data_IF_188925929986
#
_entry.id   IF_188925929986
#
_cell.length_a   1.000
_cell.length_b   1.000
_cell.length_c   1.000
_cell.angle_alpha   90.00
_cell.angle_beta   90.00
_cell.angle_gamma   90.00
#
_symmetry.space_group_name_H-M   'P 1'
#
loop_
_entity.id
_entity.type
_entity.pdbx_description
1 polymer ?
#
# COMPACT_ATOMS: atom_id res chain seq x y z
N UNK A 1 60.24 -11.70 9.31
CA UNK A 1 59.51 -10.78 9.98
C UNK A 1 57.84 -11.09 10.07
N UNK A 2 57.48 -11.71 10.77
CA UNK A 2 55.83 -12.32 11.63
C UNK A 2 55.52 -10.91 12.50
N UNK A 3 54.98 -9.77 11.82
CA UNK A 3 54.28 -8.91 12.92
C UNK A 3 52.88 -9.50 13.60
N UNK A 4 53.00 -9.68 14.95
CA UNK A 4 52.45 -10.08 15.99
C UNK A 4 51.35 -9.56 15.47
N UNK A 5 49.79 -9.67 14.57
CA UNK A 5 48.70 -8.95 14.50
C UNK A 5 47.74 -9.23 16.45
N UNK A 6 48.16 -9.76 17.19
CA UNK A 6 47.43 -10.42 18.14
C UNK A 6 46.77 -9.53 19.36
N UNK A 7 47.73 -7.93 19.49
CA UNK A 7 47.06 -6.89 20.43
C UNK A 7 45.63 -6.39 20.19
N UNK A 8 45.95 -6.58 18.49
CA UNK A 8 45.12 -5.15 17.97
C UNK A 8 44.07 -6.29 17.62
N UNK A 9 43.71 -7.71 17.53
CA UNK A 9 42.50 -8.27 17.11
C UNK A 9 41.84 -8.57 19.04
N UNK A 10 42.45 -8.25 20.31
CA UNK A 10 41.92 -8.53 21.30
C UNK A 10 41.35 -7.35 21.49
N UNK A 11 42.09 -6.32 21.12
CA UNK A 11 41.42 -4.85 21.49
C UNK A 11 39.67 -4.74 20.84
N UNK A 12 39.61 -5.67 19.69
CA UNK A 12 38.78 -4.90 18.83
C UNK A 12 37.45 -6.01 19.77
N UNK A 13 37.82 -6.98 19.94
CA UNK A 13 36.90 -8.04 20.63
C UNK A 13 36.49 -7.25 21.68
N UNK A 14 37.18 -6.88 22.42
CA UNK A 14 36.45 -6.18 23.88
C UNK A 14 35.79 -4.87 23.38
N UNK A 15 36.24 -4.13 22.17
CA UNK A 15 35.11 -2.89 21.90
C UNK A 15 33.95 -3.39 21.57
N UNK A 16 33.96 -4.74 20.48
CA UNK A 16 32.38 -5.55 20.47
C UNK A 16 31.67 -5.66 21.01
N UNK A 17 32.12 -6.34 22.56
CA UNK A 17 31.47 -6.92 23.55
C UNK A 17 31.18 -5.48 24.35
N UNK A 18 31.98 -4.91 24.76
CA UNK A 18 31.52 -3.53 25.31
C UNK A 18 30.05 -2.81 24.56
N UNK A 19 30.23 -2.83 23.51
CA UNK A 19 29.25 -2.16 22.39
C UNK A 19 27.81 -3.00 22.64
N UNK A 20 27.99 -4.08 22.36
CA UNK A 20 27.09 -5.07 23.25
C UNK A 20 26.21 -5.10 24.17
N UNK A 21 27.10 -4.81 25.10
CA UNK A 21 26.82 -4.70 26.78
C UNK A 21 25.66 -3.32 27.14
N UNK A 22 26.30 -2.76 26.47
CA UNK A 22 25.78 -0.93 26.47
C UNK A 22 24.06 -0.85 25.53
N UNK A 23 24.64 -2.01 24.81
CA UNK A 23 23.25 -2.28 23.41
C UNK A 23 21.91 -2.74 24.55
N UNK A 24 22.21 -3.96 25.06
CA UNK A 24 21.06 -4.81 25.90
C UNK A 24 20.67 -3.79 27.08
N UNK A 25 21.58 -2.51 27.49
CA UNK A 25 21.16 -2.33 29.23
C UNK A 25 20.16 -1.16 28.75
N UNK A 26 19.93 -0.34 26.90
CA UNK A 26 19.49 0.55 26.84
C UNK A 26 18.01 0.09 25.92
N UNK A 27 17.99 -1.47 25.78
CA UNK A 27 16.82 -2.34 25.44
C UNK A 27 15.31 -2.06 26.77
N UNK A 28 14.74 -0.64 26.44
CA UNK A 28 13.64 -0.51 27.02
C UNK A 28 12.61 -1.71 27.05
N UNK A 29 11.92 -2.58 28.28
CA UNK A 29 10.49 -3.49 27.26
C UNK A 29 9.63 -2.74 27.13
N UNK A 30 9.23 -3.06 26.08
CA UNK A 30 7.90 -2.72 25.69
C UNK A 30 6.78 -2.85 26.06
N UNK A 31 6.45 -1.57 26.70
CA UNK A 31 5.12 -2.02 27.69
C UNK A 31 4.09 -2.44 26.41
N UNK A 32 3.62 -3.13 26.54
CA UNK A 32 1.85 -3.64 26.05
C UNK A 32 1.06 -2.45 26.74
N UNK A 33 0.43 -2.01 26.13
CA UNK A 33 -1.00 -1.25 27.16
C UNK A 33 -1.76 -2.16 27.14
N UNK A 34 -2.12 -1.96 28.44
CA UNK A 34 -3.20 -2.72 29.43
C UNK A 34 -4.73 -1.90 29.04
N UNK A 35 -5.25 -2.65 28.18
CA UNK A 35 -6.83 -2.14 27.50
C UNK A 35 -7.85 -2.08 29.25
N UNK A 36 -7.91 -0.74 29.34
CA UNK A 36 -8.27 -0.65 30.40
C UNK A 36 -10.18 -1.16 30.01
N UNK A 37 -10.63 -1.72 30.91
CA UNK A 37 -12.39 -1.70 31.50
C UNK A 37 -13.10 -0.52 31.79
N UNK A 38 -14.01 -0.82 31.40
CA UNK A 38 -15.17 -0.10 31.79
C UNK A 38 -15.77 1.50 31.66
N UNK A 39 -16.33 2.00 30.75
CA UNK A 39 -17.20 2.89 30.68
C UNK A 39 -18.67 2.87 29.98
N UNK A 40 -19.37 1.99 30.36
CA UNK A 40 -21.57 1.74 30.23
C UNK A 40 -21.68 2.78 30.27
N UNK A 41 -22.43 3.59 29.59
CA UNK A 41 -23.34 4.96 29.60
C UNK A 41 -24.51 4.47 28.79
N UNK A 42 -25.34 3.63 29.32
CA UNK A 42 -26.98 3.77 28.68
C UNK A 42 -27.47 4.64 27.41
N UNK A 43 -28.17 3.76 27.16
CA UNK A 43 -29.15 3.78 25.78
C UNK A 43 -30.29 4.77 26.25
N UNK A 44 -30.78 6.11 25.53
CA UNK A 44 -32.21 6.45 25.89
C UNK A 44 -32.78 6.28 24.07
N UNK A 45 -33.54 5.67 24.11
CA UNK A 45 -34.28 5.48 23.08
C UNK A 45 -35.64 6.69 23.20
N UNK A 46 -35.56 7.36 22.33
CA UNK A 46 -36.86 8.15 22.15
C UNK A 46 -37.90 7.91 20.89
N UNK A 47 -38.47 6.61 20.63
CA UNK A 47 -39.62 6.73 19.91
C UNK A 47 -40.41 8.01 19.47
N UNK A 48 -40.34 8.03 18.18
CA UNK A 48 -41.48 8.75 17.42
C UNK A 48 -41.71 8.16 16.14
N UNK A 49 -42.94 7.95 16.17
CA UNK A 49 -43.95 7.11 15.51
C UNK A 49 -43.96 7.69 14.40
N UNK A 50 -44.10 6.83 13.25
CA UNK A 50 -45.10 6.69 11.92
C UNK A 50 -44.87 8.14 11.23
N UNK A 51 -44.25 7.61 9.86
CA UNK A 51 -45.05 8.12 7.96
C UNK A 51 -44.75 6.48 7.79
N UNK A 52 -45.90 5.99 7.77
CA UNK A 52 -45.96 4.69 6.58
C UNK A 52 -45.62 5.08 5.04
N UNK A 53 -44.74 4.67 4.61
CA UNK A 53 -44.13 4.13 3.37
C UNK A 53 -43.94 2.70 2.98
N UNK A 54 -44.96 2.33 2.39
CA UNK A 54 -44.94 1.34 2.02
C UNK A 54 -43.84 0.53 1.06
N UNK A 55 -42.83 -0.61 0.88
CA UNK A 55 -42.10 -0.74 0.27
C UNK A 55 -42.80 -1.38 -1.13
N UNK A 56 -42.85 0.18 -2.24
CA UNK A 56 -43.51 -0.67 -3.76
C UNK A 56 -42.11 -1.09 -4.28
N UNK A 57 -42.17 -2.45 -4.67
CA UNK A 57 -41.34 -3.62 -4.49
C UNK A 57 -41.96 -3.20 -5.91
N UNK A 58 -40.60 -2.49 -6.83
CA UNK A 58 -40.26 -2.27 -8.16
C UNK A 58 -39.81 -3.24 -8.30
N UNK A 59 -40.53 -3.99 -9.23
CA UNK A 59 -40.25 -5.21 -10.29
C UNK A 59 -39.64 -4.62 -11.34
N UNK A 60 -38.62 -4.86 -11.61
CA UNK A 60 -37.82 -4.67 -12.89
C UNK A 60 -36.21 -3.96 -12.07
N UNK A 61 -35.39 -5.23 -12.06
CA UNK A 61 -34.09 -4.75 -11.99
C UNK A 61 -33.82 -4.67 -13.14
N UNK A 62 -33.23 -3.57 -13.70
CA UNK A 62 -32.66 -4.11 -15.26
C UNK A 62 -31.54 -4.87 -15.50
N UNK A 63 -31.46 -5.94 -15.73
CA UNK A 63 -30.17 -6.64 -15.72
C UNK A 63 -29.21 -5.66 -16.44
N UNK A 64 -28.33 -5.07 -15.60
CA UNK A 64 -27.29 -4.60 -16.00
C UNK A 64 -26.58 -5.46 -17.15
N UNK A 65 -26.91 -5.10 -18.10
CA UNK A 65 -26.29 -5.68 -19.63
C UNK A 65 -24.72 -5.35 -19.37
N UNK A 66 -24.46 -6.92 -18.90
CA UNK A 66 -22.76 -6.72 -18.80
C UNK A 66 -22.00 -6.42 -19.71
N UNK A 67 -21.56 -5.10 -20.07
CA UNK A 67 -21.02 -4.37 -21.14
C UNK A 67 -19.80 -5.61 -21.93
N UNK A 68 -19.93 -5.64 -22.81
CA UNK A 68 -19.26 -6.56 -22.95
C UNK A 68 -17.79 -6.14 -23.45
N UNK A 69 -16.81 -7.75 -22.93
CA UNK A 69 -15.65 -7.39 -22.39
C UNK A 69 -15.05 -7.25 -23.58
N UNK A 70 -14.29 -6.17 -23.54
CA UNK A 70 -13.66 -5.48 -24.60
C UNK A 70 -12.52 -6.38 -25.37
N UNK A 71 -12.22 -6.35 -26.62
CA UNK A 71 -11.50 -7.44 -27.36
C UNK A 71 -9.83 -6.95 -26.45
N UNK A 72 -9.15 -8.08 -26.69
CA UNK A 72 -7.76 -8.09 -26.56
C UNK A 72 -7.31 -6.99 -26.60
N UNK A 73 -7.51 -6.40 -28.41
CA UNK A 73 -6.70 -5.60 -28.81
C UNK A 73 -6.81 -3.90 -28.83
N UNK A 74 -8.56 -3.79 -27.45
CA UNK A 74 -8.99 -2.50 -27.67
C UNK A 74 -7.70 -1.12 -27.38
N UNK A 75 -8.40 0.11 -28.17
CA UNK A 75 -7.63 0.80 -28.24
C UNK A 75 -6.73 1.49 -26.25
N UNK A 76 -6.02 1.56 -26.13
CA UNK A 76 -5.33 1.96 -24.85
C UNK A 76 -6.33 3.27 -24.57
N UNK A 77 -6.46 4.16 -25.26
CA UNK A 77 -6.86 5.71 -25.51
C UNK A 77 -8.18 5.37 -24.86
N UNK A 78 -8.82 4.23 -24.88
CA UNK A 78 -10.35 4.23 -24.75
C UNK A 78 -10.38 3.14 -23.51
N UNK A 79 -9.88 2.18 -23.66
CA UNK A 79 -9.92 1.22 -22.37
C UNK A 79 -9.08 0.77 -22.02
N UNK A 80 -9.03 0.63 -20.52
CA UNK A 80 -8.25 0.85 -19.33
C UNK A 80 -8.34 -0.50 -18.50
N UNK A 81 -7.84 -1.55 -17.50
CA UNK A 81 -8.33 -2.03 -16.82
C UNK A 81 -7.65 -1.88 -15.50
N UNK A 82 -8.54 -1.75 -14.62
CA UNK A 82 -8.80 -1.65 -13.22
C UNK A 82 -8.25 -2.63 -12.48
N UNK A 83 -7.18 -2.28 -11.48
CA UNK A 83 -6.83 -3.55 -10.41
C UNK A 83 -7.58 -3.15 -9.23
N UNK A 84 -8.59 -3.29 -8.44
CA UNK A 84 -8.78 -3.33 -7.01
C UNK A 84 -7.95 -4.11 -6.11
N UNK A 85 -6.77 -3.61 -5.27
CA UNK A 85 -5.94 -4.33 -4.72
C UNK A 85 -5.61 -4.17 -3.17
N UNK A 86 -5.59 -4.72 -2.42
CA UNK A 86 -5.80 -4.23 -0.80
C UNK A 86 -4.05 -4.57 -0.12
N UNK A 87 -3.72 -3.89 0.84
CA UNK A 87 -2.59 -3.86 1.39
C UNK A 87 -2.86 -3.99 3.02
N UNK A 88 -2.31 -5.30 3.55
CA UNK A 88 -2.72 -5.75 4.59
C UNK A 88 -1.35 -6.18 5.20
N UNK A 89 -0.73 -4.95 5.94
CA UNK A 89 0.71 -5.47 7.03
C UNK A 89 1.40 -5.99 6.31
N UNK A 90 1.97 -5.23 4.86
CA UNK A 90 3.12 -5.32 4.06
C UNK A 90 2.23 -6.15 2.93
N UNK A 91 1.39 -7.30 3.10
CA UNK A 91 1.15 -8.38 1.65
C UNK A 91 0.18 -7.79 1.25
N UNK A 92 0.39 -8.20 -0.05
CA UNK A 92 -0.68 -7.31 -1.32
C UNK A 92 -1.70 -8.08 -1.98
N UNK A 93 -2.79 -8.07 -2.13
CA UNK A 93 -3.40 -8.72 -2.72
C UNK A 93 -4.68 -8.26 -3.79
N UNK A 94 -4.68 -9.22 -4.92
CA UNK A 94 -5.75 -8.58 -5.89
C UNK A 94 -6.83 -9.33 -5.49
N UNK A 95 -8.22 -8.31 -5.50
CA UNK A 95 -9.21 -8.38 -5.03
C UNK A 95 -10.38 -8.51 -6.15
N UNK A 96 -9.93 -7.63 -7.00
CA UNK A 96 -11.19 -7.54 -7.98
C UNK A 96 -9.98 -7.15 -9.61
N UNK A 97 -10.54 -7.36 -10.74
CA UNK A 97 -9.99 -7.05 -11.79
C UNK A 97 -11.02 -6.85 -12.87
N UNK A 98 -11.57 -5.40 -13.53
CA UNK A 98 -12.43 -5.11 -13.68
C UNK A 98 -11.86 -4.12 -15.18
N UNK A 99 -12.75 -4.69 -16.41
CA UNK A 99 -12.00 -3.68 -17.44
C UNK A 99 -12.96 -2.44 -17.75
N UNK A 100 -12.50 -1.33 -17.58
CA UNK A 100 -13.15 0.21 -17.80
C UNK A 100 -12.87 0.82 -19.21
N UNK A 101 -14.19 1.71 -19.56
CA UNK A 101 -14.48 2.38 -20.63
C UNK A 101 -14.47 3.71 -20.39
N UNK A 102 -13.62 4.52 -21.16
CA UNK A 102 -13.88 6.16 -20.68
C UNK A 102 -12.79 7.08 -21.79
N UNK A 103 -12.60 8.22 -21.80
CA UNK A 103 -11.64 9.04 -22.73
C UNK A 103 -10.09 8.88 -21.53
N UNK A 104 -9.45 8.18 -21.60
CA UNK A 104 -8.34 8.08 -20.60
C UNK A 104 -7.18 8.74 -21.75
N UNK A 105 -7.02 10.13 -21.60
CA UNK A 105 -6.00 11.05 -22.23
C UNK A 105 -4.77 11.17 -21.73
N UNK A 106 -3.85 10.60 -22.72
CA UNK A 106 -2.65 10.37 -21.97
C UNK A 106 -2.46 11.80 -21.28
N UNK A 107 -1.38 11.50 -20.41
CA UNK A 107 -0.59 12.82 -19.89
C UNK A 107 -0.05 13.59 -20.42
N UNK A 108 0.25 14.67 -20.17
CA UNK A 108 1.01 15.51 -21.33
C UNK A 108 1.63 15.79 -20.35
N UNK A 109 3.19 15.45 -20.05
CA UNK A 109 4.49 15.51 -19.39
C UNK A 109 4.81 13.90 -18.58
N UNK A 110 6.06 14.12 -18.17
CA UNK A 110 6.86 13.41 -16.68
C UNK A 110 5.80 13.02 -15.60
N UNK A 111 5.43 11.82 -15.05
CA UNK A 111 4.82 12.01 -13.58
C UNK A 111 6.13 12.51 -13.16
N UNK A 112 5.88 13.16 -11.97
CA UNK A 112 6.51 13.88 -10.71
C UNK A 112 6.37 12.39 -9.57
N UNK A 113 7.84 12.34 -9.55
CA UNK A 113 8.24 11.13 -8.56
C UNK A 113 8.70 11.79 -7.13
N UNK A 114 8.35 11.08 -6.16
CA UNK A 114 7.84 11.07 -4.67
C UNK A 114 8.09 10.15 -3.51
N UNK A 115 8.90 10.27 -2.98
CA UNK A 115 9.44 9.26 -1.93
C UNK A 115 7.66 9.01 -0.95
N UNK A 116 7.50 8.22 -1.14
CA UNK A 116 6.32 7.09 -0.41
C UNK A 116 5.22 7.21 -1.61
N UNK A 117 5.65 7.48 -2.54
CA UNK A 117 4.76 6.56 -3.92
C UNK A 117 5.01 5.25 -4.33
N UNK A 118 3.78 4.81 -4.75
CA UNK A 118 3.86 3.55 -5.40
C UNK A 118 4.11 3.34 -6.36
N UNK A 119 5.37 2.57 -7.06
CA UNK A 119 5.55 1.99 -8.58
C UNK A 119 4.96 1.13 -8.75
N UNK A 120 4.01 1.39 -9.65
CA UNK A 120 3.34 0.00 -10.34
C UNK A 120 3.71 -0.07 -11.88
N UNK A 121 4.18 -1.47 -11.82
CA UNK A 121 4.59 -2.22 -13.40
C UNK A 121 3.93 -3.00 -14.07
N UNK A 122 3.38 -3.02 -14.75
CA UNK A 122 2.85 -4.42 -16.04
C UNK A 122 3.85 -5.14 -16.24
N UNK A 123 4.47 -6.38 -16.10
CA UNK A 123 5.30 -6.96 -16.76
C UNK A 123 5.85 -8.19 -17.47
N UNK A 124 6.09 -8.78 -18.48
CA UNK A 124 6.18 -9.49 -19.70
C UNK A 124 6.79 -10.84 -18.55
N UNK A 125 6.20 -12.45 -19.29
CA UNK A 125 6.89 -13.47 -19.24
C UNK A 125 8.61 -13.18 -18.99
N UNK A 126 8.97 -12.51 -19.98
CA UNK A 126 10.73 -12.28 -19.70
C UNK A 126 11.23 -11.41 -19.44
N UNK A 127 9.89 -10.39 -18.39
CA UNK A 127 10.44 -9.46 -16.99
C UNK A 127 10.94 -7.84 -17.82
N UNK A 128 10.34 -7.86 -19.26
CA UNK A 128 10.11 -6.34 -19.56
C UNK A 128 9.11 -5.40 -18.82
N UNK A 129 9.39 -4.26 -18.73
CA UNK A 129 8.38 -3.53 -18.49
C UNK A 129 7.58 -2.92 -19.42
N UNK A 130 6.44 -3.47 -19.51
CA UNK A 130 5.12 -2.92 -20.43
C UNK A 130 4.70 -1.93 -20.13
N UNK A 131 3.98 -1.41 -19.31
CA UNK A 131 3.58 -0.39 -18.79
C UNK A 131 3.63 0.04 -17.07
N UNK A 132 3.53 1.26 -16.85
CA UNK A 132 4.34 1.46 -15.72
C UNK A 132 2.85 2.98 -15.19
N UNK A 133 2.67 3.03 -13.60
CA UNK A 133 1.48 3.49 -13.37
C UNK A 133 2.95 4.24 -11.76
N UNK A 134 2.40 5.36 -11.28
CA UNK A 134 2.62 6.10 -10.13
C UNK A 134 1.48 6.58 -9.82
N UNK A 135 1.40 6.13 -8.10
CA UNK A 135 0.45 5.92 -7.05
C UNK A 135 0.73 6.60 -5.67
N UNK A 136 -0.14 8.06 -4.95
CA UNK A 136 0.01 8.10 -3.96
C UNK A 136 -0.25 6.62 -2.90
N UNK A 137 0.74 6.79 -2.27
CA UNK A 137 1.04 4.74 -1.40
C UNK A 137 -0.88 5.20 -0.40
N UNK A 138 -1.03 4.23 -0.76
CA UNK A 138 -2.02 3.72 0.55
C UNK A 138 -1.58 3.70 1.90
N UNK A 139 -1.03 4.42 2.36
CA UNK A 139 -0.27 4.60 3.73
C UNK A 139 -1.31 4.14 4.91
N UNK A 140 -0.88 3.66 5.91
CA UNK A 140 -1.32 3.39 7.37
C UNK A 140 -0.54 4.14 8.37
N UNK A 141 0.28 4.48 7.63
CA UNK A 141 1.48 5.36 8.24
C UNK A 141 1.10 7.11 7.95
N UNK A 142 0.89 7.82 8.77
CA UNK A 142 0.61 8.98 9.25
C UNK A 142 1.46 9.40 10.12
N UNK A 143 2.95 9.86 10.12
CA UNK A 143 3.02 10.69 11.11
C UNK A 143 3.24 11.77 11.28
N UNK A 144 2.47 12.71 12.25
CA UNK A 144 2.49 14.12 12.97
C UNK A 144 3.58 14.58 13.82
N UNK A 145 4.14 15.68 13.78
CA UNK A 145 4.52 16.27 14.72
C UNK A 145 3.97 16.99 15.99
N UNK A 146 3.96 15.68 17.30
CA UNK A 146 2.90 15.81 18.56
C UNK A 146 3.37 17.08 19.20
N UNK A 147 3.17 18.00 19.73
CA UNK A 147 3.96 18.90 20.33
C UNK A 147 3.08 19.30 21.86
N UNK A 148 2.38 18.08 22.08
CA UNK A 148 1.84 17.62 23.89
C UNK A 148 2.72 17.79 24.30
N UNK A 149 3.59 17.11 24.59
CA UNK A 149 5.39 17.58 25.49
C UNK A 149 6.22 18.51 25.18
N UNK A 150 5.78 19.30 24.44
CA UNK A 150 6.30 21.12 23.84
C UNK A 150 7.14 21.01 23.39
N UNK A 151 8.17 19.76 22.77
CA UNK A 151 8.86 19.62 22.38
C UNK A 151 8.37 18.80 20.64
N UNK A 152 8.32 19.08 19.72
CA UNK A 152 7.66 18.76 18.68
C UNK A 152 7.89 17.05 18.03
N UNK A 153 7.42 15.82 18.60
CA UNK A 153 8.24 14.49 18.36
C UNK A 153 7.31 14.10 17.54
N UNK A 154 7.60 13.11 16.38
CA UNK A 154 7.37 12.27 15.05
C UNK A 154 6.20 11.55 15.90
N UNK A 155 5.11 11.28 15.73
CA UNK A 155 4.06 10.11 16.24
C UNK A 155 3.67 9.74 14.87
N UNK A 156 3.88 8.10 15.30
CA UNK A 156 2.88 7.89 13.86
C UNK A 156 1.94 6.75 14.07
N UNK A 157 0.69 6.88 13.32
CA UNK A 157 -0.64 6.74 13.37
C UNK A 157 -0.73 5.71 12.49
N UNK A 158 -1.10 4.40 12.95
CA UNK A 158 -1.31 2.96 12.27
C UNK A 158 -3.07 3.08 11.80
N UNK A 159 -3.59 3.07 10.74
CA UNK A 159 -4.99 2.90 10.79
C UNK A 159 -5.06 0.87 10.67
N UNK A 160 -6.12 0.53 11.63
CA UNK A 160 -5.82 -1.18 11.77
C UNK A 160 -6.65 -1.72 9.95
N UNK A 161 -6.18 -2.20 9.88
CA UNK A 161 -6.94 -3.45 8.85
C UNK A 161 -6.53 -3.29 7.42
N UNK A 162 -7.06 -3.60 6.68
CA UNK A 162 -6.13 -3.64 4.71
C UNK A 162 -6.74 -2.04 4.59
N UNK A 163 -6.06 -1.59 3.69
CA UNK A 163 -5.97 -0.14 2.54
C UNK A 163 -6.59 -1.23 0.79
N UNK A 164 -7.43 -0.33 0.50
CA UNK A 164 -7.90 -0.95 -0.56
C UNK A 164 -7.61 0.45 -1.12
N UNK A 165 -7.00 0.07 -2.57
CA UNK A 165 -6.69 0.87 -3.57
C UNK A 165 -7.32 0.96 -5.07
N UNK A 166 -7.32 1.55 -6.10
CA UNK A 166 -7.60 1.15 -7.55
C UNK A 166 -6.48 1.22 -8.10
N UNK A 167 -5.68 0.49 -9.04
CA UNK A 167 -4.76 0.71 -9.82
C UNK A 167 -5.57 0.72 -11.60
N UNK A 168 -5.06 1.53 -12.24
CA UNK A 168 -5.46 1.45 -13.78
C UNK A 168 -4.53 1.83 -14.66
N UNK A 169 -4.10 0.79 -15.57
CA UNK A 169 -3.28 0.41 -16.26
C UNK A 169 -4.19 -0.16 -17.90
N UNK A 170 -2.86 0.15 -18.91
CA UNK A 170 -3.87 -0.15 -20.26
C UNK A 170 -4.02 -1.56 -20.28
N UNK A 171 -5.00 -2.38 -20.66
CA UNK A 171 -4.77 -3.78 -21.16
C UNK A 171 -3.90 -4.62 -22.17
N UNK A 172 -2.84 -4.85 -21.37
CA UNK A 172 -1.72 -6.08 -22.30
C UNK A 172 -1.91 -7.22 -22.40
N UNK A 173 -1.61 -8.14 -23.39
CA UNK A 173 -1.98 -9.42 -23.56
C UNK A 173 -0.38 -9.68 -23.35
N UNK A 174 0.41 -9.12 -23.30
CA UNK A 174 1.78 -9.51 -22.86
C UNK A 174 1.79 -9.52 -21.49
N UNK A 175 1.25 -9.15 -20.74
CA UNK A 175 1.48 -8.35 -19.36
C UNK A 175 1.24 -9.71 -18.26
N UNK A 176 1.97 -10.79 -17.80
CA UNK A 176 2.00 -11.59 -17.12
C UNK A 176 2.43 -11.44 -16.11
N UNK A 177 2.52 -10.42 -15.28
CA UNK A 177 2.38 -9.78 -13.75
C UNK A 177 2.65 -8.45 -13.20
N UNK A 178 2.21 -7.92 -12.44
CA UNK A 178 1.87 -6.82 -11.73
C UNK A 178 2.73 -6.59 -10.41
N UNK A 179 3.68 -6.06 -10.70
CA UNK A 179 4.75 -5.51 -9.90
C UNK A 179 4.72 -4.48 -9.10
N UNK A 180 4.28 -4.39 -7.31
CA UNK A 180 4.74 -3.03 -7.12
C UNK A 180 5.71 -2.43 -6.34
N UNK A 181 6.24 -1.73 -6.16
CA UNK A 181 6.96 -1.52 -5.26
C UNK A 181 6.91 0.55 -4.74
N UNK A 182 7.13 0.59 -3.53
CA UNK A 182 7.20 1.70 -3.02
C UNK A 182 8.92 2.49 -3.19
N UNK A 183 8.66 3.59 -3.83
CA UNK A 183 9.57 4.90 -4.06
C UNK A 183 9.96 5.09 -2.86
N UNK A 184 11.20 5.24 -2.59
CA UNK A 184 11.87 5.66 -1.39
C UNK A 184 13.25 6.69 -1.43
N UNK A 185 13.00 7.39 -1.05
CA UNK A 185 14.30 8.57 -1.32
C UNK A 185 14.15 10.05 -2.40
N UNK A 186 14.41 11.05 -2.24
CA UNK A 186 14.31 11.81 -3.21
C UNK A 186 14.86 11.59 -4.48
N UNK A 187 13.94 11.60 -5.51
CA UNK A 187 14.93 12.02 -7.17
C UNK A 187 15.58 11.14 -7.57
N UNK A 188 16.58 11.51 -8.33
CA UNK A 188 17.73 10.38 -8.92
C UNK A 188 18.30 9.51 -7.53
N UNK A 189 18.29 9.95 -6.41
CA UNK A 189 18.09 8.84 -5.60
C UNK A 189 17.42 7.86 -4.69
N UNK A 190 16.21 7.67 -5.72
CA UNK A 190 15.20 7.37 -5.42
C UNK A 190 15.20 5.60 -5.34
N UNK A 191 15.17 4.75 -4.33
CA UNK A 191 15.17 3.39 -4.39
C UNK A 191 13.64 2.54 -4.51
N UNK A 192 12.98 1.67 -5.44
CA UNK A 192 12.51 0.88 -5.78
C UNK A 192 12.61 -0.61 -4.18
N UNK A 193 11.51 0.12 -3.37
CA UNK A 193 11.25 -1.16 -2.22
C UNK A 193 9.76 -2.27 -2.56
N UNK A 194 10.69 -2.97 -2.76
CA UNK A 194 9.24 -4.20 -3.25
C UNK A 194 8.13 -4.15 -2.06
N UNK A 195 7.33 -3.93 -2.77
CA UNK A 195 5.95 -4.39 -1.74
C UNK A 195 4.99 -5.92 -2.08
N UNK A 196 5.23 -6.21 -3.27
CA UNK A 196 4.76 -7.46 -3.82
C UNK A 196 5.03 -7.69 -5.12
N UNK A 197 4.27 -9.23 -5.67
CA UNK A 197 4.15 -9.23 -7.01
C UNK A 197 2.90 -10.27 -7.54
N UNK A 198 2.13 -9.85 -8.24
CA UNK A 198 0.75 -10.52 -8.36
C UNK A 198 0.48 -11.15 -10.02
N UNK A 199 1.06 -12.47 -9.92
CA UNK A 199 1.08 -13.06 -11.24
C UNK A 199 -0.56 -13.10 -11.94
N UNK A 200 -0.67 -12.06 -13.11
CA UNK A 200 -1.93 -11.96 -13.94
C UNK A 200 -1.75 -13.55 -14.85
N UNK A 201 -2.87 -14.22 -14.30
CA UNK A 201 -3.41 -15.31 -15.18
C UNK A 201 -4.05 -14.54 -15.84
N UNK A 202 -3.53 -14.47 -17.43
CA UNK A 202 -4.51 -14.70 -18.34
C UNK A 202 -6.10 -15.54 -18.32
N UNK A 203 -6.94 -15.06 -18.18
CA UNK A 203 -8.88 -15.94 -18.46
C UNK A 203 -8.70 -16.86 -19.56
#
# INVERSE_FOLDING_TARGET
>A
MRRSSTPLVVILILLLAAALGVAWQNAKPFATPKQGENSEMQASATETQLGAISPVRAAGEPEADAAPSPAEDADPAHYRRAYLLSLDSGKLSLENTEDIQGDFAMRRGPQEEWSGMLRCRLVSEEGKVLAEELLPAPDHLCTVLDSYDGTPKPVSYTVAGPVMFQLRLPRLAAATRLDISRITGPGALARDIPVGSLSLTSP
#
